data_IF_065363883038
#
_entry.id   IF_065363883038
#
_cell.length_a   1.000
_cell.length_b   1.000
_cell.length_c   1.000
_cell.angle_alpha   90.00
_cell.angle_beta   90.00
_cell.angle_gamma   90.00
#
_symmetry.space_group_name_H-M   'P 1'
#
loop_
_entity.id
_entity.type
_entity.pdbx_description
1 polymer ?
#
# COMPACT_ATOMS: atom_id res chain seq x y z
N UNK A 1 32.18 7.30 -44.70
CA UNK A 1 32.57 7.97 -44.00
C UNK A 1 32.19 9.02 -42.85
N UNK A 2 31.72 8.15 -42.11
CA UNK A 2 30.80 8.25 -40.73
C UNK A 2 30.86 7.14 -39.30
N UNK A 3 31.53 7.56 -38.59
CA UNK A 3 32.07 6.57 -37.36
C UNK A 3 30.78 6.05 -36.84
N UNK A 4 30.29 4.74 -36.30
CA UNK A 4 29.85 4.54 -35.33
C UNK A 4 30.38 4.62 -33.51
N UNK A 5 29.98 5.69 -33.06
CA UNK A 5 30.46 5.33 -31.80
C UNK A 5 30.45 4.52 -30.49
N UNK A 6 30.81 3.58 -30.16
CA UNK A 6 30.35 2.72 -29.53
C UNK A 6 30.47 3.06 -27.62
N UNK A 7 29.28 3.97 -27.63
CA UNK A 7 29.52 4.05 -25.96
C UNK A 7 29.00 2.99 -25.34
N UNK A 8 29.47 2.06 -24.83
CA UNK A 8 29.70 1.27 -23.77
C UNK A 8 29.35 1.82 -22.49
N UNK A 9 28.04 1.58 -21.92
CA UNK A 9 27.36 1.83 -20.31
C UNK A 9 28.26 1.13 -19.55
N UNK A 10 29.46 1.74 -18.64
CA UNK A 10 30.17 1.48 -17.88
C UNK A 10 29.27 1.34 -16.47
N UNK A 11 29.22 0.38 -15.99
CA UNK A 11 28.52 0.06 -14.74
C UNK A 11 29.82 -0.36 -13.63
N UNK A 12 29.81 1.05 -12.69
CA UNK A 12 30.63 0.86 -11.90
C UNK A 12 30.79 -0.29 -10.81
N UNK A 13 32.06 -1.46 -11.17
CA UNK A 13 31.46 -2.15 -10.26
C UNK A 13 32.17 -1.55 -8.58
N UNK A 14 31.38 -2.07 -8.13
CA UNK A 14 31.53 -2.26 -6.39
C UNK A 14 30.43 -2.17 -5.41
N UNK A 15 29.31 -2.11 -6.40
CA UNK A 15 27.74 -2.54 -5.40
C UNK A 15 27.38 -3.96 -5.40
N UNK A 16 27.92 -4.18 -3.91
CA UNK A 16 26.61 -5.67 -3.45
C UNK A 16 25.58 -5.31 -4.11
N UNK A 17 25.05 -6.31 -4.57
CA UNK A 17 23.56 -6.29 -5.42
C UNK A 17 22.65 -6.32 -4.38
N UNK A 18 21.75 -5.99 -4.26
CA UNK A 18 20.20 -6.04 -2.96
C UNK A 18 19.72 -5.88 -4.23
N UNK A 19 19.00 -7.23 -5.29
CA UNK A 19 17.85 -6.86 -6.02
C UNK A 19 17.26 -8.16 -6.89
N UNK A 20 17.54 -9.25 -6.32
CA UNK A 20 17.59 -10.99 -6.81
C UNK A 20 16.50 -10.94 -5.46
N UNK A 21 16.39 -10.70 -4.44
CA UNK A 21 15.45 -10.92 -3.80
C UNK A 21 14.02 -10.24 -4.06
N UNK A 22 13.74 -9.41 -4.64
CA UNK A 22 12.44 -8.66 -4.60
C UNK A 22 11.05 -8.92 -4.99
N UNK A 23 11.49 -10.14 -6.04
CA UNK A 23 10.11 -11.18 -6.81
C UNK A 23 9.80 -12.06 -5.91
N UNK A 24 11.29 -12.65 -5.25
CA UNK A 24 11.23 -13.92 -4.52
C UNK A 24 10.06 -13.61 -3.25
N UNK A 25 10.79 -12.69 -2.37
CA UNK A 25 9.96 -12.48 -1.28
C UNK A 25 8.69 -11.65 -1.32
N UNK A 26 8.38 -10.68 -2.10
CA UNK A 26 7.24 -10.30 -2.29
C UNK A 26 6.27 -11.53 -2.77
N UNK A 27 6.37 -12.28 -3.67
CA UNK A 27 5.90 -13.84 -3.79
C UNK A 27 5.70 -14.21 -2.78
N UNK A 28 6.61 -14.92 -1.78
CA UNK A 28 6.05 -15.68 -0.71
C UNK A 28 5.11 -14.88 0.62
N UNK A 29 5.46 -13.32 0.86
CA UNK A 29 4.53 -12.63 0.99
C UNK A 29 3.26 -12.46 0.74
N UNK A 30 3.03 -12.64 -0.40
CA UNK A 30 2.17 -13.06 -0.99
C UNK A 30 0.73 -14.43 -0.89
N UNK A 31 2.31 -15.59 -0.72
CA UNK A 31 1.36 -17.13 -0.47
C UNK A 31 0.95 -17.04 0.80
N UNK A 32 1.65 -16.64 1.58
CA UNK A 32 1.23 -16.31 2.98
C UNK A 32 -0.86 -16.15 3.25
N UNK A 33 -1.23 -14.95 2.74
CA UNK A 33 -2.14 -14.54 3.18
C UNK A 33 -3.41 -15.61 2.60
N UNK A 34 -3.15 -16.58 1.94
CA UNK A 34 -3.94 -17.72 1.44
C UNK A 34 -3.20 -19.24 1.17
N UNK A 35 -2.75 -19.39 2.62
CA UNK A 35 -2.82 -21.11 3.37
C UNK A 35 -3.68 -21.96 2.24
N UNK A 36 -2.46 -23.21 2.23
CA UNK A 36 -3.43 -24.21 1.18
C UNK A 36 -4.63 -24.37 1.54
N UNK A 37 -5.78 -24.54 0.71
CA UNK A 37 -7.25 -25.17 1.37
C UNK A 37 -8.11 -24.71 0.51
N UNK A 38 -7.90 -23.16 -0.12
CA UNK A 38 -9.03 -22.36 -1.25
C UNK A 38 -8.65 -23.02 -2.48
N UNK A 39 -9.17 -23.53 -3.20
CA UNK A 39 -9.24 -23.37 -4.50
C UNK A 39 -9.06 -22.58 -5.67
N UNK A 40 -8.47 -21.53 -5.04
CA UNK A 40 -8.00 -20.46 -5.71
C UNK A 40 -6.50 -20.10 -6.37
N UNK A 41 -5.99 -20.95 -6.34
CA UNK A 41 -4.19 -20.68 -5.62
C UNK A 41 -4.05 -19.50 -7.70
N UNK A 42 -4.12 -20.43 -8.28
CA UNK A 42 -3.78 -20.02 -9.67
C UNK A 42 -4.04 -18.16 -9.64
N UNK A 43 -5.27 -17.77 -9.27
CA UNK A 43 -5.43 -16.52 -9.60
C UNK A 43 -5.59 -15.25 -8.62
N UNK A 44 -5.01 -15.88 -7.01
CA UNK A 44 -4.17 -15.00 -6.03
C UNK A 44 -2.83 -14.90 -6.52
N UNK A 45 -2.37 -16.18 -6.82
CA UNK A 45 -0.47 -16.14 -7.70
C UNK A 45 -0.48 -14.95 -8.62
N UNK A 46 -1.58 -15.06 -10.02
CA UNK A 46 -1.51 -14.05 -10.80
C UNK A 46 -1.84 -12.62 -10.35
N UNK A 47 -2.68 -12.46 -9.50
CA UNK A 47 -2.53 -11.17 -8.72
C UNK A 47 -1.29 -10.50 -8.15
N UNK A 48 -0.91 -11.05 -7.60
CA UNK A 48 0.35 -10.84 -6.73
C UNK A 48 1.55 -10.80 -7.73
N UNK A 49 1.88 -11.68 -8.64
CA UNK A 49 2.50 -11.37 -10.11
C UNK A 49 2.10 -10.42 -10.71
N UNK A 50 0.75 -9.92 -10.66
CA UNK A 50 0.22 -8.87 -11.87
C UNK A 50 0.72 -7.25 -10.83
N UNK A 51 0.62 -7.54 -9.10
CA UNK A 51 0.68 -6.38 -8.74
C UNK A 51 2.63 -5.80 -8.78
N UNK A 52 3.24 -6.59 -8.83
CA UNK A 52 5.00 -6.70 -8.79
C UNK A 52 5.18 -6.04 -10.06
N UNK A 53 4.59 -6.89 -10.96
CA UNK A 53 4.67 -6.24 -12.40
C UNK A 53 4.70 -4.24 -12.86
N UNK A 54 3.28 -4.06 -12.28
CA UNK A 54 2.60 -3.43 -12.01
C UNK A 54 3.42 -2.06 -11.64
N UNK A 55 4.35 -2.49 -10.29
CA UNK A 55 5.15 -1.49 -9.26
C UNK A 55 6.00 -1.46 -10.06
N UNK A 56 6.86 -2.07 -10.74
CA UNK A 56 7.97 -2.00 -11.63
C UNK A 56 7.82 -1.12 -13.03
N UNK A 57 6.33 -1.29 -13.42
CA UNK A 57 5.78 -0.28 -14.31
C UNK A 57 5.75 0.99 -13.77
N UNK A 58 5.01 1.24 -12.71
CA UNK A 58 5.12 2.78 -12.36
C UNK A 58 6.66 3.35 -12.07
N UNK A 59 6.92 2.40 -10.88
CA UNK A 59 8.12 3.06 -10.93
C UNK A 59 9.28 3.25 -12.33
N UNK A 60 9.01 2.54 -13.27
CA UNK A 60 9.35 3.18 -14.69
C UNK A 60 8.82 4.67 -15.25
N UNK A 61 7.52 4.57 -14.66
CA UNK A 61 6.21 6.12 -15.81
C UNK A 61 7.17 7.19 -14.61
N UNK A 62 7.06 6.64 -13.15
CA UNK A 62 7.55 7.59 -12.44
C UNK A 62 8.94 8.24 -11.99
N UNK A 63 9.72 7.17 -12.78
CA UNK A 63 11.00 7.31 -12.39
C UNK A 63 11.46 7.01 -10.76
N UNK A 64 10.76 6.22 -10.23
CA UNK A 64 11.26 5.82 -9.27
C UNK A 64 12.45 4.85 -8.93
N UNK A 65 13.54 4.87 -7.82
CA UNK A 65 14.12 3.73 -8.00
C UNK A 65 13.38 2.52 -7.16
N UNK A 66 12.95 1.58 -7.65
CA UNK A 66 12.02 0.34 -7.17
C UNK A 66 12.86 -0.64 -6.43
N UNK A 67 13.91 -0.66 -6.82
CA UNK A 67 14.95 -1.47 -5.89
C UNK A 67 15.28 -0.80 -4.61
N UNK A 68 15.85 0.46 -4.31
CA UNK A 68 16.31 1.24 -3.41
C UNK A 68 14.50 1.27 -2.35
N UNK A 69 13.66 1.70 -3.05
CA UNK A 69 12.20 1.68 -2.60
C UNK A 69 11.96 0.38 -1.80
N UNK A 70 12.29 -1.28 -2.52
CA UNK A 70 11.68 -2.10 -2.10
C UNK A 70 13.13 -2.41 -0.68
N UNK A 71 14.22 -2.00 -0.82
CA UNK A 71 15.59 -2.22 -0.18
C UNK A 71 14.97 -1.51 1.35
N UNK A 72 14.38 -0.18 1.56
CA UNK A 72 13.98 0.26 2.40
C UNK A 72 12.84 -0.08 3.25
N UNK A 73 11.86 -0.42 2.69
CA UNK A 73 10.63 -1.46 2.75
C UNK A 73 11.14 -2.75 3.55
N UNK A 74 12.11 -3.45 3.15
CA UNK A 74 12.91 -4.46 3.49
C UNK A 74 13.64 -4.57 5.08
N UNK A 75 14.14 -2.89 5.26
CA UNK A 75 15.03 -2.47 6.31
C UNK A 75 13.87 -2.14 7.48
N UNK A 76 12.83 -1.82 6.83
CA UNK A 76 12.02 -1.45 8.42
C UNK A 76 11.38 -2.93 8.95
N UNK A 77 11.48 -3.62 8.06
CA UNK A 77 10.83 -4.78 8.21
C UNK A 77 11.49 -6.15 9.17
N UNK A 78 12.60 -5.89 7.94
CA UNK A 78 13.56 -7.43 8.47
C UNK A 78 14.70 -7.16 9.74
N UNK A 79 14.99 -5.79 9.99
CA UNK A 79 15.63 -5.24 11.36
C UNK A 79 15.11 -5.45 12.93
N UNK A 80 13.74 -5.74 12.35
CA UNK A 80 12.82 -5.39 13.52
C UNK A 80 12.07 -6.77 14.02
N UNK A 81 11.59 -6.73 15.55
CA UNK A 81 10.91 -7.42 15.96
C UNK A 81 9.29 -7.29 15.26
N UNK A 82 8.25 -8.24 15.45
CA UNK A 82 7.13 -8.32 14.57
C UNK A 82 6.27 -7.41 15.43
N UNK A 83 6.05 -6.94 16.50
CA UNK A 83 5.52 -5.63 17.27
C UNK A 83 6.40 -4.43 18.12
N UNK A 84 7.40 -4.83 16.80
CA UNK A 84 8.67 -3.37 17.41
C UNK A 84 8.53 -2.45 15.97
N UNK A 85 7.68 -2.43 14.68
CA UNK A 85 7.68 -1.08 13.74
C UNK A 85 6.87 -0.24 13.95
N UNK A 86 7.30 0.93 14.11
CA UNK A 86 6.52 2.02 13.45
C UNK A 86 6.48 2.71 12.53
N UNK A 87 5.84 3.59 12.37
CA UNK A 87 5.31 4.66 10.84
C UNK A 87 6.74 5.25 10.46
N UNK A 88 7.61 5.50 11.41
CA UNK A 88 8.93 6.25 11.28
C UNK A 88 9.87 5.21 10.44
N UNK A 89 9.72 3.81 11.06
CA UNK A 89 10.89 3.09 9.86
C UNK A 89 10.36 2.58 8.56
N UNK A 90 9.29 3.02 8.02
CA UNK A 90 8.70 3.05 6.96
C UNK A 90 8.92 4.78 6.61
N UNK A 91 9.64 5.55 6.99
CA UNK A 91 9.62 7.45 6.28
C UNK A 91 10.28 7.43 5.11
N UNK A 92 12.01 6.48 5.00
CA UNK A 92 12.60 6.76 3.88
C UNK A 92 12.19 5.85 2.71
N UNK A 93 11.06 4.94 2.78
CA UNK A 93 10.39 4.22 1.89
C UNK A 93 9.24 5.20 0.98
N UNK A 94 8.78 5.55 1.82
CA UNK A 94 7.46 7.48 1.26
C UNK A 94 8.35 7.95 0.88
N UNK A 95 9.52 8.50 1.25
CA UNK A 95 9.82 9.90 0.72
C UNK A 95 10.45 9.88 -0.60
N UNK A 96 10.30 8.20 -0.69
CA UNK A 96 11.00 7.91 -2.11
C UNK A 96 10.10 8.30 -3.32
N UNK A 97 8.85 8.38 -2.60
CA UNK A 97 7.83 8.07 -3.52
C UNK A 97 6.71 8.88 -3.56
N UNK A 98 7.09 10.12 -4.09
CA UNK A 98 6.25 11.20 -3.69
C UNK A 98 5.25 11.21 -4.86
N UNK A 99 4.01 11.00 -4.52
CA UNK A 99 2.60 11.79 -5.15
C UNK A 99 2.21 12.51 -5.21
N UNK A 100 1.50 12.81 -6.14
CA UNK A 100 1.05 14.18 -6.28
C UNK A 100 -0.59 13.74 -7.31
N UNK A 101 -1.54 13.60 -6.36
CA UNK A 101 -3.20 13.42 -7.09
C UNK A 101 -4.04 14.62 -7.74
N UNK A 102 -4.80 14.15 -8.84
CA UNK A 102 -5.53 15.75 -8.91
C UNK A 102 -6.81 16.37 -7.90
N UNK A 103 -6.71 16.97 -7.78
CA UNK A 103 -7.72 17.21 -6.38
C UNK A 103 -9.30 17.13 -6.66
N UNK A 104 -10.46 17.64 -5.86
CA UNK A 104 -11.78 16.80 -6.40
C UNK A 104 -11.90 16.12 -6.32
N UNK A 105 -11.07 14.48 -6.15
CA UNK A 105 -11.02 13.36 -6.48
C UNK A 105 -10.91 12.44 -5.44
N UNK A 106 -10.22 12.85 -4.28
CA UNK A 106 -9.75 11.76 -2.79
C UNK A 106 -10.86 10.88 -2.87
N UNK A 107 -11.58 9.87 -2.18
CA UNK A 107 -12.26 8.91 -1.61
C UNK A 107 -11.58 7.98 -0.43
N UNK A 108 -12.20 8.45 0.22
CA UNK A 108 -11.85 7.97 1.63
C UNK A 108 -13.13 7.05 2.09
N UNK A 109 -13.21 5.88 2.75
CA UNK A 109 -13.97 4.73 3.27
C UNK A 109 -13.46 4.25 4.68
N UNK A 110 -14.56 4.00 5.26
CA UNK A 110 -14.57 3.13 6.25
C UNK A 110 -15.53 2.28 6.68
N UNK A 111 -14.82 0.46 6.83
CA UNK A 111 -16.12 -0.61 7.05
C UNK A 111 -17.17 -0.51 5.54
N UNK A 112 -16.24 -0.18 4.12
CA UNK A 112 -17.24 -0.35 3.14
C UNK A 112 -16.40 -0.91 1.78
N UNK A 113 -15.13 -1.47 2.51
CA UNK A 113 -14.69 -2.43 1.11
C UNK A 113 -15.07 -2.76 0.27
N UNK A 114 -16.04 -3.69 0.46
CA UNK A 114 -16.62 -4.15 -0.62
C UNK A 114 -17.32 -3.01 -1.76
N UNK A 115 -17.75 -1.83 -0.82
CA UNK A 115 -18.52 -1.46 -1.95
C UNK A 115 -17.61 -0.10 -2.76
N UNK A 116 -16.77 0.38 -2.15
CA UNK A 116 -15.81 1.20 -2.11
C UNK A 116 -15.41 0.96 -4.23
N UNK A 117 -14.26 -0.34 -4.18
CA UNK A 117 -13.70 -0.49 -5.43
C UNK A 117 -15.22 -0.69 -6.48
N UNK A 118 -16.68 -1.02 -6.44
CA UNK A 118 -17.47 -0.56 -7.20
C UNK A 118 -17.93 0.41 -7.10
N UNK A 119 -18.12 1.17 -6.33
CA UNK A 119 -18.17 2.79 -6.26
C UNK A 119 -17.20 3.26 -7.26
N UNK A 120 -15.52 3.28 -7.20
CA UNK A 120 -14.07 4.21 -8.00
C UNK A 120 -15.02 3.23 -9.24
N UNK A 121 -15.43 2.30 -9.49
CA UNK A 121 -15.16 1.69 -11.01
C UNK A 121 -16.30 2.31 -11.70
N UNK A 122 -17.50 2.31 -10.90
CA UNK A 122 -18.65 3.00 -11.69
C UNK A 122 -18.51 4.85 -11.84
N UNK A 123 -17.71 5.38 -10.23
CA UNK A 123 -17.27 6.82 -10.58
C UNK A 123 -16.04 7.04 -10.86
N UNK A 124 -15.58 6.93 -12.27
CA UNK A 124 -14.11 6.61 -12.90
C UNK A 124 -13.30 8.08 -12.57
N UNK A 125 -13.91 8.59 -11.53
CA UNK A 125 -12.49 9.91 -11.23
C UNK A 125 -12.61 10.16 -9.59
N UNK A 126 -12.40 9.22 -8.76
CA UNK A 126 -11.82 9.09 -7.67
C UNK A 126 -10.82 7.72 -6.85
N UNK A 127 -10.00 8.36 -6.03
CA UNK A 127 -8.75 8.07 -6.03
C UNK A 127 -8.82 7.32 -4.71
N UNK A 128 -8.80 6.40 -3.95
CA UNK A 128 -8.39 5.58 -2.87
C UNK A 128 -7.60 5.66 -2.66
N UNK A 129 -7.17 5.22 -1.14
CA UNK A 129 -6.00 4.70 -0.73
C UNK A 129 -5.06 3.47 -1.54
N UNK A 130 -5.87 2.67 -2.09
CA UNK A 130 -5.32 1.26 -2.50
C UNK A 130 -4.85 1.51 -3.90
N UNK A 131 -5.48 2.87 -4.99
CA UNK A 131 -5.12 3.03 -5.66
C UNK A 131 -3.64 3.70 -6.03
N UNK A 132 -3.12 4.13 -4.44
CA UNK A 132 -1.32 4.45 -4.49
C UNK A 132 -0.66 3.23 -5.08
N UNK A 133 0.94 3.96 -5.21
CA UNK A 133 1.67 2.83 -5.42
C UNK A 133 1.56 1.56 -4.02
N UNK A 134 2.06 2.39 -2.77
CA UNK A 134 1.80 1.37 -1.76
C UNK A 134 0.43 0.65 -1.23
N UNK A 135 -0.83 1.72 -1.38
CA UNK A 135 -1.66 0.78 -1.08
C UNK A 135 -2.12 -0.22 -2.56
N UNK A 136 -1.81 -0.21 -3.66
CA UNK A 136 -1.81 -1.30 -4.68
C UNK A 136 -0.58 -2.26 -4.61
N UNK A 137 0.57 -2.42 -4.08
CA UNK A 137 1.25 -3.36 -3.77
C UNK A 137 0.91 -3.87 -2.69
N UNK A 138 0.73 -3.40 -1.52
CA UNK A 138 0.46 -3.89 -0.25
C UNK A 138 -0.85 -4.47 0.24
N UNK A 139 -1.99 -4.02 -0.70
CA UNK A 139 -2.66 -4.40 -0.38
C UNK A 139 -3.19 -6.06 0.04
N UNK A 140 -3.93 -6.09 1.04
CA UNK A 140 -4.50 -7.85 1.49
C UNK A 140 -3.08 -8.52 2.00
N UNK A 141 -1.74 -8.05 2.04
CA UNK A 141 -0.91 -8.48 2.18
C UNK A 141 -0.58 -8.42 3.82
N UNK A 142 -0.10 -9.71 4.49
CA UNK A 142 0.63 -9.74 6.13
C UNK A 142 1.95 -9.85 6.13
N UNK A 143 2.97 -9.29 6.29
CA UNK A 143 4.28 -9.41 6.35
C UNK A 143 4.37 -9.15 7.54
N UNK A 144 6.14 -9.64 8.72
CA UNK A 144 6.81 -9.30 9.66
C UNK A 144 8.39 -9.66 9.35
N UNK A 145 8.95 -9.36 10.16
CA UNK A 145 10.66 -9.86 10.81
C UNK A 145 10.25 -10.74 11.67
N UNK A 146 11.75 -11.66 11.56
CA UNK A 146 12.17 -12.86 12.57
C UNK A 146 12.70 -11.93 13.46
N UNK A 147 12.69 -12.34 14.94
CA UNK A 147 13.10 -11.75 15.80
C UNK A 147 14.59 -12.72 16.41
N UNK A 148 15.17 -13.69 15.82
CA UNK A 148 16.83 -14.47 16.10
C UNK A 148 17.37 -13.75 14.84
N UNK A 149 17.13 -13.88 13.56
CA UNK A 149 17.58 -13.66 12.48
C UNK A 149 16.83 -12.21 11.21
N UNK A 150 17.89 -12.18 10.55
CA UNK A 150 17.63 -10.87 9.24
C UNK A 150 17.04 -11.47 8.50
N UNK A 151 15.57 -11.54 8.49
CA UNK A 151 14.69 -12.05 7.49
C UNK A 151 13.10 -11.79 7.56
N UNK A 152 12.52 -11.97 6.63
CA UNK A 152 10.88 -12.21 6.63
C UNK A 152 10.75 -13.70 7.77
N UNK A 153 9.50 -13.56 8.05
CA UNK A 153 8.82 -14.62 8.90
C UNK A 153 7.65 -14.80 7.60
N UNK A 154 7.67 -15.86 6.93
CA UNK A 154 6.83 -16.41 5.93
C UNK A 154 5.77 -17.43 6.91
N UNK A 155 6.05 -17.63 8.22
CA UNK A 155 5.70 -18.58 8.57
C UNK A 155 4.49 -18.85 9.52
N UNK A 156 4.77 -17.64 10.53
CA UNK A 156 4.64 -17.28 11.82
C UNK A 156 4.53 -15.90 12.39
N UNK A 157 3.80 -15.15 11.52
CA UNK A 157 3.73 -13.41 11.61
C UNK A 157 2.38 -13.42 12.27
N UNK A 158 1.98 -13.13 13.77
CA UNK A 158 0.97 -12.70 14.54
C UNK A 158 0.07 -11.61 13.17
N UNK A 159 -1.45 -11.50 13.59
CA UNK A 159 -2.41 -11.50 13.04
C UNK A 159 -2.09 -9.48 13.42
N UNK A 160 -1.87 -8.53 12.26
CA UNK A 160 -1.89 -7.35 12.12
C UNK A 160 -2.80 -6.71 13.33
N UNK A 161 -3.60 -6.91 13.85
CA UNK A 161 -3.95 -6.35 15.02
C UNK A 161 -3.69 -6.81 16.21
N UNK A 162 -2.93 -7.38 16.58
CA UNK A 162 -2.16 -8.66 17.42
C UNK A 162 -1.41 -7.13 18.45
N UNK A 163 -0.80 -6.31 18.00
CA UNK A 163 -0.22 -5.16 18.17
C UNK A 163 -0.01 -3.65 17.52
N UNK A 164 -0.11 -2.41 18.42
CA UNK A 164 -0.23 -1.18 17.81
C UNK A 164 1.00 -0.35 16.66
N UNK A 165 2.11 -1.98 16.72
CA UNK A 165 3.75 -1.46 16.12
C UNK A 165 4.13 -2.31 15.60
N UNK A 166 2.74 -3.45 14.72
CA UNK A 166 2.77 -4.08 13.50
C UNK A 166 3.40 -3.91 12.84
N UNK A 167 4.46 -4.01 11.83
CA UNK A 167 4.73 -3.66 10.87
C UNK A 167 3.95 -3.15 9.71
N UNK A 168 2.58 -3.86 9.29
CA UNK A 168 1.42 -3.92 8.19
C UNK A 168 0.86 -2.81 8.75
N UNK A 169 0.36 -2.76 10.36
CA UNK A 169 -0.58 -1.56 10.56
C UNK A 169 0.22 -0.19 10.55
N UNK A 170 1.30 -0.31 10.63
CA UNK A 170 2.12 0.92 11.03
C UNK A 170 2.51 1.61 9.68
N UNK A 171 2.47 0.33 8.36
CA UNK A 171 2.42 1.00 6.75
C UNK A 171 1.14 1.81 6.69
N UNK A 172 0.30 1.30 6.77
CA UNK A 172 -1.13 1.45 6.57
C UNK A 172 -1.19 2.61 7.50
N UNK A 173 -0.94 2.74 8.77
CA UNK A 173 -1.06 4.21 9.39
C UNK A 173 -0.24 5.24 8.69
N UNK A 174 0.78 4.88 8.00
CA UNK A 174 1.28 5.82 7.44
C UNK A 174 1.09 6.16 6.38
N UNK A 175 0.77 5.58 5.50
CA UNK A 175 -0.13 5.11 3.79
C UNK A 175 -1.21 6.38 4.24
N UNK A 176 -2.20 6.22 5.09
CA UNK A 176 -3.48 6.75 5.16
C UNK A 176 -3.33 8.15 6.35
N UNK A 177 -1.85 8.51 6.58
CA UNK A 177 -1.39 9.87 6.93
C UNK A 177 -1.27 10.78 5.91
N UNK A 178 -0.39 10.12 4.91
CA UNK A 178 -0.17 10.48 3.52
C UNK A 178 -0.66 10.80 2.50
N UNK A 179 -1.61 9.90 2.68
CA UNK A 179 -3.13 10.70 1.82
C UNK A 179 -3.96 11.51 1.84
N UNK A 180 -3.69 11.96 3.41
CA UNK A 180 -5.00 12.51 3.61
C UNK A 180 -3.98 13.96 3.64
N UNK A 181 -3.07 14.14 3.88
CA UNK A 181 -2.30 15.28 3.52
C UNK A 181 -2.36 15.41 2.37
N UNK A 182 -2.05 14.56 1.95
CA UNK A 182 -1.94 15.09 0.03
C UNK A 182 -3.64 15.87 -0.26
N UNK A 183 -4.62 15.13 0.23
CA UNK A 183 -5.70 15.55 -0.37
C UNK A 183 -6.45 16.90 -0.36
N UNK A 184 -6.98 17.16 -1.59
CA UNK A 184 -7.44 18.89 -1.61
C UNK A 184 -8.64 19.10 -2.58
N UNK A 185 -9.40 20.01 -2.54
CA UNK A 185 -10.05 20.21 -3.04
C UNK A 185 -11.69 19.68 -2.25
N UNK A 186 -12.74 18.98 -2.65
CA UNK A 186 -13.98 18.64 -2.33
C UNK A 186 -13.48 17.06 -2.53
N UNK A 187 -13.48 16.91 -1.15
CA UNK A 187 -12.80 14.81 -1.01
C UNK A 187 -14.43 14.05 -0.58
N UNK A 188 -14.57 12.90 -0.58
CA UNK A 188 -15.97 12.11 -0.64
C UNK A 188 -15.06 11.07 0.41
N UNK A 189 -15.92 10.84 1.50
CA UNK A 189 -15.99 10.04 2.21
C UNK A 189 -17.59 8.92 2.32
N UNK A 190 -17.17 7.54 2.54
CA UNK A 190 -18.12 6.62 2.38
C UNK A 190 -17.75 5.77 3.41
N UNK A 191 -19.07 5.93 4.16
CA UNK A 191 -19.09 5.53 5.45
C UNK A 191 -20.27 4.37 5.84
N UNK A 192 -20.36 3.11 6.51
CA UNK A 192 -21.22 2.13 6.64
C UNK A 192 -22.35 2.85 7.44
N UNK A 193 -23.72 2.38 7.15
CA UNK A 193 -24.96 2.86 7.69
C UNK A 193 -25.33 2.05 8.35
N UNK A 194 -25.03 0.96 8.03
CA UNK A 194 -25.80 -0.56 8.55
C UNK A 194 -25.30 -0.86 9.71
N UNK A 195 -24.48 0.23 10.53
CA UNK A 195 -23.61 -0.31 11.84
C UNK A 195 -24.08 0.73 13.24
N UNK A 196 -23.92 0.65 14.04
CA UNK A 196 -24.00 1.60 15.27
C UNK A 196 -23.08 2.76 15.11
N UNK A 197 -22.02 2.89 14.89
CA UNK A 197 -20.87 4.11 14.47
C UNK A 197 -20.52 3.44 13.06
N UNK A 198 -21.37 4.68 12.70
CA UNK A 198 -20.82 4.46 10.80
C UNK A 198 -19.51 5.67 10.79
N UNK A 199 -19.13 5.95 11.87
CA UNK A 199 -18.19 7.05 12.03
C UNK A 199 -17.25 7.28 13.20
N UNK A 200 -15.66 6.93 13.24
CA UNK A 200 -15.41 6.59 15.02
C UNK A 200 -14.31 8.44 14.25
N UNK A 201 -14.63 8.57 15.28
CA UNK A 201 -13.48 9.94 15.77
C UNK A 201 -11.80 9.88 15.96
N UNK A 202 -11.46 8.18 16.10
CA UNK A 202 -10.23 7.93 16.39
C UNK A 202 -9.41 7.82 14.80
N UNK A 203 -10.01 8.07 13.90
CA UNK A 203 -9.05 7.97 12.48
C UNK A 203 -8.14 8.37 12.27
N UNK A 204 -6.87 7.86 11.81
CA UNK A 204 -5.61 8.57 11.26
C UNK A 204 -6.17 9.70 10.64
N UNK A 205 -6.79 9.25 9.32
CA UNK A 205 -6.95 10.20 7.89
C UNK A 205 -7.46 11.77 8.87
N UNK A 206 -8.64 11.36 9.27
CA UNK A 206 -9.65 12.52 9.83
C UNK A 206 -8.79 13.82 10.17
N UNK A 207 -7.45 12.94 11.60
CA UNK A 207 -6.59 14.24 11.64
C UNK A 207 -5.30 15.12 11.14
N UNK A 208 -5.29 14.34 9.85
CA UNK A 208 -4.07 13.83 8.70
C UNK A 208 -4.82 14.95 7.80
N UNK A 209 -5.91 15.48 7.68
CA UNK A 209 -6.60 16.53 6.80
C UNK A 209 -5.95 17.49 6.53
N UNK A 210 -5.54 18.52 5.75
CA UNK A 210 -5.25 19.84 5.43
C UNK A 210 -6.41 20.91 5.58
N UNK A 211 -6.73 21.43 6.78
CA UNK A 211 -8.03 22.64 6.16
C UNK A 211 -7.60 23.92 5.21
N UNK A 212 -6.13 23.98 5.05
CA UNK A 212 -5.84 25.09 3.97
C UNK A 212 -6.05 24.11 2.35
N UNK A 213 -5.87 23.14 2.24
CA UNK A 213 -6.02 22.45 1.37
C UNK A 213 -7.56 22.13 0.78
N UNK A 214 -8.24 21.38 1.59
CA UNK A 214 -9.68 20.55 1.57
C UNK A 214 -10.48 21.91 1.92
N UNK A 215 -11.46 21.80 0.72
CA UNK A 215 -12.74 23.12 0.92
C UNK A 215 -13.87 22.72 1.43
N UNK A 216 -14.14 21.19 1.08
CA UNK A 216 -15.30 20.36 1.34
C UNK A 216 -15.17 19.09 1.50
N UNK A 217 -15.76 18.73 2.76
CA UNK A 217 -16.18 16.69 2.96
C UNK A 217 -17.26 16.19 2.58
N UNK A 218 -17.32 15.60 1.42
CA UNK A 218 -18.65 15.23 1.28
C UNK A 218 -18.83 13.47 1.68
N UNK A 219 -19.73 13.41 3.22
CA UNK A 219 -20.34 12.22 3.48
C UNK A 219 -20.86 11.39 3.33
N UNK A 220 -21.12 10.68 2.48
CA UNK A 220 -21.89 9.56 1.73
C UNK A 220 -22.27 8.33 3.09
N UNK A 221 -23.29 8.22 3.67
CA UNK A 221 -23.75 6.78 4.35
C UNK A 221 -25.05 6.13 3.65
N UNK A 222 -24.18 4.83 3.19
CA UNK A 222 -24.56 3.73 2.36
C UNK A 222 -24.97 2.72 3.73
N UNK A 223 -26.49 2.26 3.26
CA UNK A 223 -27.00 1.59 4.22
C UNK A 223 -26.92 0.40 3.02
N UNK A 224 -26.65 -1.32 3.62
CA UNK A 224 -26.71 -2.50 3.21
C UNK A 224 -25.12 -2.19 1.77
N UNK A 225 -24.47 -2.06 2.81
CA UNK A 225 -23.01 -2.06 1.64
C UNK A 225 -22.59 -3.20 1.03
N UNK A 226 -23.33 -4.58 1.28
CA UNK A 226 -23.24 -6.08 0.83
C UNK A 226 -24.31 -6.33 -0.61
N UNK A 227 -24.64 -5.14 -0.78
CA UNK A 227 -25.82 -5.17 -1.82
C UNK A 227 -27.93 -5.56 -1.65
N UNK A 228 -28.69 -5.35 -1.72
CA UNK A 228 -30.16 -5.86 -1.77
C UNK A 228 -29.48 -7.99 -1.79
N UNK A 229 -30.27 -7.85 -0.23
CA UNK A 229 -30.17 -9.80 -0.07
C UNK A 229 -31.20 -10.14 -1.36
N UNK A 230 -30.31 -10.81 -2.45
CA UNK A 230 -31.53 -11.88 -3.21
C UNK A 230 -32.09 -12.63 -2.93
#
# INVERSE_FOLDING_TARGET
LLKHSNSRCHVPKGYKTPSDNFPNNFAKIAQKNYPFGQFLTHYQTIVSLSSAVIFVTNCSIFRYDCEEIWRQFEKAVVQQASCNVTEEHYFEMFSMMPQVWPCDRFLFWSKTRMLVHSYAAVFRHFWTLEDTLVGFLFNDLIWCGQEEDSGFDFNSCPAWSTCRTHPVYSLWKRASQNFAEMACGNITVLLNGSITNAFNRKSVELDSLNPQRVNYVNIKVVTNPEGPHM
#
